data_IF_689670343572
#
_entry.id   IF_689670343572
#
_cell.length_a   1.000
_cell.length_b   1.000
_cell.length_c   1.000
_cell.angle_alpha   90.00
_cell.angle_beta   90.00
_cell.angle_gamma   90.00
#
_symmetry.space_group_name_H-M   'P 1'
#
loop_
_entity.id
_entity.type
_entity.pdbx_description
1 polymer ?
#
# COMPACT_ATOMS: atom_id res chain seq x y z
N UNK A 1 -10.28 -2.15 8.38
CA UNK A 1 -9.63 -1.22 9.84
C UNK A 1 -9.13 0.23 9.67
N UNK A 2 -8.07 0.13 8.59
CA UNK A 2 -7.27 0.84 8.40
C UNK A 2 -7.40 2.06 7.69
N UNK A 3 -8.56 2.23 6.89
CA UNK A 3 -9.08 2.80 6.31
C UNK A 3 -10.09 3.83 7.63
N UNK A 4 -10.62 3.01 8.21
CA UNK A 4 -11.34 3.85 9.73
C UNK A 4 -10.21 4.68 10.82
N UNK A 5 -9.10 4.16 10.48
CA UNK A 5 -8.24 4.62 11.46
C UNK A 5 -7.52 5.81 11.20
N UNK A 6 -7.52 6.07 9.20
CA UNK A 6 -6.92 6.63 8.23
C UNK A 6 -8.22 7.89 8.38
N UNK A 7 -9.40 7.76 8.50
CA UNK A 7 -10.22 9.11 8.44
C UNK A 7 -10.67 9.37 9.79
N UNK A 8 -10.85 8.48 10.66
CA UNK A 8 -10.60 9.17 12.22
C UNK A 8 -9.02 9.84 12.41
N UNK A 9 -7.82 9.44 11.67
CA UNK A 9 -6.68 10.88 12.23
C UNK A 9 -7.03 11.96 11.35
N UNK A 10 -7.99 11.84 9.75
CA UNK A 10 -8.33 13.22 9.10
C UNK A 10 -9.16 13.97 10.23
N UNK A 11 -10.01 13.49 10.80
CA UNK A 11 -11.22 13.84 11.50
C UNK A 11 -10.51 14.81 13.18
N UNK A 12 -9.50 14.54 13.35
CA UNK A 12 -8.89 15.02 14.52
C UNK A 12 -8.33 15.67 13.94
N UNK A 13 -7.39 15.98 12.88
CA UNK A 13 -7.08 16.91 12.58
C UNK A 13 -7.12 17.90 11.87
N UNK A 14 -8.50 17.95 11.36
CA UNK A 14 -9.43 18.64 11.01
C UNK A 14 -10.45 19.60 12.25
N UNK A 15 -10.53 18.75 12.73
CA UNK A 15 -11.25 19.29 14.25
C UNK A 15 -9.80 20.44 14.99
N UNK A 16 -8.62 19.96 14.98
CA UNK A 16 -7.67 20.60 15.50
C UNK A 16 -7.10 21.70 14.56
N UNK A 17 -7.31 21.81 13.52
CA UNK A 17 -7.34 23.15 12.76
C UNK A 17 -8.28 23.66 12.64
N UNK A 18 -9.91 22.93 13.31
CA UNK A 18 -10.82 24.07 12.89
C UNK A 18 -11.64 23.82 11.88
N UNK A 19 -11.07 23.07 10.76
CA UNK A 19 -12.01 22.56 9.72
C UNK A 19 -13.11 22.09 9.79
N UNK A 20 -14.03 22.14 10.70
CA UNK A 20 -14.93 21.45 10.99
C UNK A 20 -16.04 20.74 9.60
N UNK A 21 -16.06 21.97 8.98
CA UNK A 21 -17.17 21.65 7.95
C UNK A 21 -16.38 20.45 6.71
N UNK A 22 -15.27 20.12 6.72
CA UNK A 22 -14.83 18.90 6.22
C UNK A 22 -14.96 17.93 7.13
N UNK A 23 -15.58 17.38 8.07
CA UNK A 23 -15.40 16.56 9.14
C UNK A 23 -16.44 15.62 7.89
N UNK A 24 -17.67 16.20 7.32
CA UNK A 24 -18.45 15.05 6.63
C UNK A 24 -18.10 14.17 5.87
N UNK A 25 -16.88 14.71 5.26
CA UNK A 25 -16.33 13.42 3.86
C UNK A 25 -15.79 12.63 4.65
N UNK A 26 -15.02 12.74 5.82
CA UNK A 26 -13.98 11.83 6.55
C UNK A 26 -15.50 10.84 6.96
N UNK A 27 -16.26 11.47 7.85
CA UNK A 27 -17.47 10.48 8.81
C UNK A 27 -18.07 10.08 7.79
N UNK A 28 -18.48 10.09 6.37
CA UNK A 28 -19.29 9.58 5.51
C UNK A 28 -18.63 8.24 5.11
N UNK A 29 -17.12 8.26 5.11
CA UNK A 29 -16.89 7.00 4.50
C UNK A 29 -16.31 6.16 5.96
N UNK A 30 -16.41 6.39 6.89
CA UNK A 30 -16.78 5.66 8.43
C UNK A 30 -17.80 5.26 8.43
N UNK A 31 -18.97 6.22 8.43
CA UNK A 31 -20.41 5.41 8.27
C UNK A 31 -20.60 4.31 7.31
N UNK A 32 -19.95 4.10 5.74
CA UNK A 32 -20.03 3.44 4.72
C UNK A 32 -19.48 2.53 5.39
N UNK A 33 -18.32 2.06 5.86
CA UNK A 33 -17.78 0.85 6.45
C UNK A 33 -18.41 0.33 7.32
N UNK A 34 -18.92 1.20 8.49
CA UNK A 34 -19.32 0.47 9.81
C UNK A 34 -20.76 -0.17 9.22
N UNK A 35 -21.14 0.47 8.61
CA UNK A 35 -22.46 -0.51 7.61
C UNK A 35 -22.36 -1.82 6.95
N UNK A 36 -21.10 -2.02 7.05
CA UNK A 36 -20.77 -3.31 6.01
C UNK A 36 -19.66 -4.03 6.82
N UNK A 37 -18.88 -3.47 7.97
CA UNK A 37 -17.67 -4.51 8.59
C UNK A 37 -18.21 -5.88 9.21
N UNK A 38 -19.57 -5.88 9.91
CA UNK A 38 -19.58 -6.80 10.35
C UNK A 38 -20.18 -8.44 8.69
N UNK A 39 -20.07 -7.66 7.53
CA UNK A 39 -20.10 -8.56 6.90
C UNK A 39 -18.65 -9.19 5.72
N UNK A 40 -18.14 -7.82 5.96
CA UNK A 40 -16.76 -8.49 5.68
C UNK A 40 -15.99 -9.41 6.67
N UNK A 41 -16.35 -9.30 8.09
CA UNK A 41 -15.83 -9.83 9.39
C UNK A 41 -16.45 -11.56 8.99
N UNK A 42 -17.48 -11.57 8.38
CA UNK A 42 -18.02 -12.95 8.26
C UNK A 42 -17.31 -14.06 6.62
N UNK A 43 -16.84 -12.97 5.84
CA UNK A 43 -15.95 -13.85 5.00
C UNK A 43 -14.77 -14.86 5.44
N UNK A 44 -15.13 -16.13 4.92
CA UNK A 44 -14.38 -17.20 5.31
C UNK A 44 -12.80 -16.78 5.36
N UNK A 45 -12.43 -16.33 4.79
CA UNK A 45 -11.07 -15.42 4.96
C UNK A 45 -10.32 -14.01 5.64
N UNK A 46 -11.71 -13.72 6.04
CA UNK A 46 -11.72 -12.92 7.21
C UNK A 46 -10.50 -12.91 8.39
N UNK A 47 -10.34 -14.07 8.61
CA UNK A 47 -9.06 -14.56 9.67
C UNK A 47 -10.03 -13.82 11.28
N UNK A 48 -11.21 -13.64 11.18
CA UNK A 48 -11.73 -13.28 12.62
C UNK A 48 -12.65 -14.71 12.88
N UNK A 49 -12.48 -14.55 14.33
CA UNK A 49 -13.67 -15.50 15.58
C UNK A 49 -14.72 -15.56 14.92
N UNK A 50 -15.76 -16.78 14.56
CA UNK A 50 -16.76 -16.72 14.86
C UNK A 50 -17.60 -16.22 15.84
N UNK A 51 -17.20 -16.25 16.94
CA UNK A 51 -17.48 -15.76 18.13
C UNK A 51 -17.84 -14.30 18.32
N UNK A 52 -16.85 -13.41 17.67
CA UNK A 52 -16.32 -12.17 17.92
C UNK A 52 -17.61 -11.09 16.77
N UNK A 53 -18.60 -12.37 15.76
CA UNK A 53 -18.77 -11.55 14.53
C UNK A 53 -20.07 -10.29 15.21
N UNK A 54 -20.89 -10.77 15.89
CA UNK A 54 -22.16 -10.51 16.98
C UNK A 54 -21.38 -9.06 17.41
N UNK A 55 -20.49 -8.51 18.17
CA UNK A 55 -19.94 -7.64 18.85
C UNK A 55 -19.24 -6.48 17.62
N UNK A 56 -18.44 -7.18 16.94
CA UNK A 56 -18.54 -7.05 15.54
C UNK A 56 -19.34 -5.86 14.81
N UNK A 57 -20.04 -6.77 14.38
CA UNK A 57 -21.81 -6.20 13.85
C UNK A 57 -21.94 -4.88 14.98
N UNK A 58 -22.49 -5.33 15.90
CA UNK A 58 -23.07 -4.24 17.13
C UNK A 58 -22.14 -2.99 16.55
N UNK A 59 -21.05 -3.34 17.21
CA UNK A 59 -19.83 -1.91 17.38
C UNK A 59 -19.70 -1.12 15.62
N UNK A 60 -20.13 -1.84 14.67
CA UNK A 60 -19.78 -1.46 13.27
C UNK A 60 -20.95 0.04 13.50
N UNK A 61 -22.19 -0.98 13.65
CA UNK A 61 -23.25 -0.15 13.12
C UNK A 61 -23.40 0.98 14.43
N UNK A 62 -23.24 0.53 15.46
CA UNK A 62 -22.89 2.00 16.74
C UNK A 62 -21.99 2.96 15.90
N UNK A 63 -20.88 2.86 15.24
CA UNK A 63 -20.40 3.56 14.89
C UNK A 63 -20.51 4.21 13.61
N UNK A 64 -21.45 3.37 12.72
CA UNK A 64 -22.04 4.03 11.63
C UNK A 64 -23.08 4.78 12.28
N UNK A 65 -23.83 4.48 13.11
CA UNK A 65 -25.21 5.53 13.51
C UNK A 65 -24.35 6.48 14.59
N UNK A 66 -22.73 7.03 14.46
CA UNK A 66 -22.60 8.09 15.09
C UNK A 66 -22.31 9.20 14.05
N UNK A 67 -22.71 9.20 12.64
CA UNK A 67 -22.12 9.76 11.48
C UNK A 67 -23.04 11.05 11.59
N UNK A 68 -24.85 11.22 11.83
CA UNK A 68 -25.69 12.33 12.08
C UNK A 68 -24.92 13.22 13.00
N UNK A 69 -24.65 12.69 14.07
CA UNK A 69 -24.43 13.47 15.36
C UNK A 69 -22.70 14.53 15.14
N UNK A 70 -21.96 13.33 14.75
CA UNK A 70 -20.73 14.32 14.34
C UNK A 70 -20.52 15.03 12.75
N UNK A 71 -22.01 14.97 12.41
CA UNK A 71 -21.85 16.01 11.14
C UNK A 71 -22.82 17.25 11.40
N UNK A 72 -23.92 17.00 12.09
CA UNK A 72 -24.54 17.95 12.54
C UNK A 72 -24.29 18.86 13.64
N UNK A 73 -22.42 18.31 14.23
CA UNK A 73 -22.03 18.78 15.46
C UNK A 73 -20.54 19.93 14.25
N UNK A 74 -20.20 19.34 13.25
CA UNK A 74 -19.42 20.21 12.54
C UNK A 74 -19.72 21.00 11.81
N UNK A 75 -21.06 21.16 10.60
CA UNK A 75 -22.10 21.85 10.65
C UNK A 75 -22.64 22.73 11.21
N UNK A 76 -22.82 22.90 12.09
CA UNK A 76 -22.53 24.01 13.40
C UNK A 76 -21.77 24.53 14.08
N UNK A 77 -20.25 24.37 13.79
CA UNK A 77 -19.45 24.70 13.90
C UNK A 77 -19.23 24.38 15.17
N UNK A 78 -19.79 23.15 16.33
CA UNK A 78 -19.71 22.85 17.30
C UNK A 78 -18.44 21.79 18.24
N UNK A 79 -17.10 22.54 17.60
CA UNK A 79 -15.80 22.06 18.13
C UNK A 79 -16.08 21.28 19.57
N UNK A 80 -16.49 21.36 20.27
CA UNK A 80 -16.67 20.74 21.76
C UNK A 80 -17.91 19.47 21.63
N UNK A 81 -18.67 19.24 20.71
CA UNK A 81 -19.49 18.53 20.28
C UNK A 81 -19.07 17.52 19.70
N UNK A 82 -18.00 18.03 17.96
CA UNK A 82 -16.91 17.21 17.40
C UNK A 82 -16.63 16.66 17.87
N UNK A 83 -15.72 17.04 18.88
CA UNK A 83 -14.47 16.25 19.46
C UNK A 83 -15.31 15.23 20.41
N UNK A 84 -16.47 15.74 20.77
CA UNK A 84 -16.75 14.44 22.05
C UNK A 84 -17.91 13.44 20.93
N UNK A 85 -18.31 13.29 19.73
CA UNK A 85 -18.92 12.40 19.23
C UNK A 85 -17.26 11.72 18.50
N UNK A 86 -16.43 12.29 18.27
CA UNK A 86 -14.90 11.85 17.50
C UNK A 86 -14.30 11.19 18.93
N UNK A 87 -14.08 11.05 20.06
CA UNK A 87 -14.35 10.27 21.18
C UNK A 87 -15.08 9.14 21.66
N UNK A 88 -16.01 9.12 21.21
CA UNK A 88 -17.03 7.93 20.88
C UNK A 88 -16.97 6.72 20.13
N UNK A 89 -16.78 7.59 18.59
CA UNK A 89 -16.02 7.00 17.63
C UNK A 89 -14.92 6.06 17.89
N UNK A 90 -13.84 6.52 18.03
CA UNK A 90 -12.51 6.05 18.63
C UNK A 90 -12.73 5.11 19.33
N UNK A 91 -13.40 5.16 20.52
CA UNK A 91 -13.40 3.67 21.15
C UNK A 91 -14.48 2.61 20.65
N UNK A 92 -15.39 3.11 19.91
CA UNK A 92 -16.33 1.90 18.71
C UNK A 92 -14.88 1.60 17.80
N UNK A 93 -14.10 2.12 17.63
CA UNK A 93 -13.12 1.78 16.48
C UNK A 93 -11.80 0.86 16.91
N UNK A 94 -12.16 1.05 17.93
CA UNK A 94 -10.93 0.61 18.92
C UNK A 94 -11.10 -0.90 19.53
N UNK A 95 -12.73 -1.05 19.86
CA UNK A 95 -13.08 -1.67 19.97
C UNK A 95 -13.41 -3.12 18.68
N UNK A 96 -13.44 -2.54 17.41
CA UNK A 96 -12.96 -3.34 16.00
C UNK A 96 -12.00 -3.88 16.36
N UNK A 97 -10.80 -2.75 16.52
CA UNK A 97 -9.03 -2.83 16.24
C UNK A 97 -8.83 -4.45 16.92
N UNK A 98 -9.57 -5.00 17.98
CA UNK A 98 -9.48 -5.80 19.06
C UNK A 98 -9.64 -7.18 18.22
N UNK A 99 -10.17 -7.21 16.84
CA UNK A 99 -10.62 -8.16 16.26
C UNK A 99 -9.87 -8.77 14.60
N UNK A 100 -9.03 -7.21 14.49
CA UNK A 100 -8.06 -6.80 13.94
C UNK A 100 -7.37 -8.57 13.51
N UNK A 101 -7.63 -9.63 12.55
CA UNK A 101 -6.61 -10.79 13.02
C UNK A 101 -5.12 -10.14 12.33
N UNK A 102 -3.92 -10.40 13.25
CA UNK A 102 -2.81 -10.14 13.18
C UNK A 102 -1.92 -11.36 12.71
N UNK A 103 -1.17 -10.94 11.58
CA UNK A 103 -0.06 -12.15 11.31
C UNK A 103 1.77 -11.72 11.85
N UNK A 104 2.70 -12.05 11.87
CA UNK A 104 3.32 -12.33 12.38
C UNK A 104 4.46 -12.71 11.37
N UNK A 105 5.78 -12.15 11.07
CA UNK A 105 6.85 -12.75 10.20
C UNK A 105 8.23 -12.51 10.88
N UNK A 106 9.46 -13.51 10.57
CA UNK A 106 10.58 -13.04 11.12
C UNK A 106 11.20 -12.06 9.83
N UNK A 107 11.98 -10.79 11.20
CA UNK A 107 12.42 -10.29 10.75
C UNK A 107 13.50 -10.65 9.71
N UNK A 108 13.68 -11.78 9.66
CA UNK A 108 15.33 -12.24 8.97
C UNK A 108 14.78 -13.10 7.82
N UNK A 109 13.41 -13.07 7.43
CA UNK A 109 12.72 -14.05 6.57
C UNK A 109 13.51 -15.30 6.30
N UNK A 110 13.97 -16.23 7.36
CA UNK A 110 14.95 -17.33 7.42
C UNK A 110 13.62 -18.54 6.89
N UNK A 111 12.63 -18.47 7.13
CA UNK A 111 11.38 -19.20 6.61
C UNK A 111 11.03 -18.68 5.09
N UNK A 112 11.27 -18.03 4.67
CA UNK A 112 10.95 -16.57 3.42
C UNK A 112 9.83 -16.30 3.50
N UNK A 113 8.45 -16.24 3.00
CA UNK A 113 6.93 -15.80 3.25
C UNK A 113 5.90 -16.38 4.16
N UNK A 114 6.55 -17.30 5.50
CA UNK A 114 6.30 -18.10 6.07
C UNK A 114 5.66 -17.20 7.48
N UNK A 115 4.07 -16.72 7.79
CA UNK A 115 3.64 -16.36 8.53
C UNK A 115 3.33 -16.97 9.95
N UNK A 116 2.84 -15.94 11.26
CA UNK A 116 2.45 -16.65 12.41
C UNK A 116 1.02 -15.84 12.57
N UNK A 117 0.70 -17.07 13.42
CA UNK A 117 -0.82 -16.19 13.73
C UNK A 117 -0.89 -15.58 15.25
N UNK A 118 0.61 -15.55 16.37
CA UNK A 118 0.68 -15.05 17.46
C UNK A 118 2.20 -14.64 18.08
N UNK A 119 2.28 -13.07 18.50
CA UNK A 119 3.72 -13.02 18.40
C UNK A 119 4.54 -14.26 19.09
N UNK A 120 6.14 -13.98 19.09
CA UNK A 120 6.86 -15.15 19.55
C UNK A 120 8.22 -14.83 18.90
N UNK A 121 9.00 -15.85 18.99
CA UNK A 121 10.18 -15.65 18.73
C UNK A 121 10.55 -16.76 17.81
N UNK A 122 11.25 -16.67 16.22
CA UNK A 122 11.74 -17.52 15.03
C UNK A 122 12.07 -18.62 15.54
N UNK A 123 11.56 -20.00 15.16
CA UNK A 123 12.57 -21.31 15.63
C UNK A 123 13.87 -21.38 15.29
N UNK A 124 14.21 -20.92 14.02
CA UNK A 124 15.40 -20.59 12.99
C UNK A 124 16.02 -19.86 13.73
N UNK A 125 16.29 -18.27 14.26
CA UNK A 125 17.32 -17.65 13.82
C UNK A 125 16.87 -17.00 15.78
N UNK A 126 15.97 -17.73 16.52
CA UNK A 126 15.61 -16.89 17.70
C UNK A 126 14.99 -15.02 18.04
N UNK A 127 14.84 -14.46 16.79
CA UNK A 127 14.54 -13.22 16.78
C UNK A 127 13.39 -13.17 17.44
N UNK A 128 12.55 -12.06 17.83
CA UNK A 128 11.36 -11.70 17.83
C UNK A 128 10.83 -11.17 16.46
N UNK A 129 9.30 -12.75 16.42
CA UNK A 129 8.67 -12.16 15.33
C UNK A 129 8.32 -10.72 15.34
N UNK A 130 7.91 -9.60 14.10
CA UNK A 130 7.19 -8.61 14.24
C UNK A 130 5.79 -8.68 12.86
N UNK A 131 4.77 -7.89 13.91
CA UNK A 131 3.97 -7.95 13.42
C UNK A 131 3.80 -7.48 12.04
N UNK A 132 3.01 -7.92 10.92
CA UNK A 132 3.02 -7.57 9.29
C UNK A 132 1.54 -6.12 9.50
N UNK A 133 2.46 -5.53 9.60
CA UNK A 133 1.39 -4.07 9.73
C UNK A 133 1.60 -3.73 7.95
N UNK A 134 0.70 -3.04 7.23
CA UNK A 134 0.66 -2.42 5.97
C UNK A 134 1.61 -1.19 6.29
N UNK A 135 2.12 -1.17 4.97
CA UNK A 135 3.60 -0.20 4.86
C UNK A 135 4.77 -0.74 5.73
N UNK A 136 5.08 -1.37 6.15
CA UNK A 136 6.23 -1.91 6.77
C UNK A 136 7.44 -2.57 5.93
N UNK A 137 7.13 -3.65 5.05
CA UNK A 137 8.06 -4.35 4.10
C UNK A 137 8.28 -3.52 2.88
N UNK A 138 9.34 -2.39 3.12
CA UNK A 138 9.72 -1.64 1.95
C UNK A 138 11.12 -2.24 1.27
N UNK A 139 10.77 -3.64 1.42
CA UNK A 139 12.34 -4.64 0.35
C UNK A 139 11.95 -4.93 -1.06
N UNK A 140 12.75 -4.39 -2.02
CA UNK A 140 12.60 -4.91 -3.39
C UNK A 140 13.06 -6.95 -3.42
N UNK A 141 11.91 -7.53 -4.03
CA UNK A 141 11.41 -8.62 -4.53
C UNK A 141 12.67 -9.29 -5.29
N UNK A 142 12.47 -8.14 -6.36
CA UNK A 142 13.32 -8.59 -7.68
C UNK A 142 14.41 -7.65 -7.83
N UNK A 143 15.51 -7.01 -6.82
CA UNK A 143 16.42 -6.76 -6.62
C UNK A 143 16.27 -4.95 -7.85
N UNK A 144 15.05 -4.75 -7.69
CA UNK A 144 14.56 -3.44 -8.61
C UNK A 144 14.47 -2.01 -7.44
N UNK A 145 13.94 -1.25 -7.78
CA UNK A 145 14.02 0.41 -7.08
C UNK A 145 12.30 -0.17 -6.72
N UNK A 146 12.20 0.34 -5.56
CA UNK A 146 11.01 -0.18 -4.70
C UNK A 146 9.88 0.93 -4.46
N UNK A 147 9.49 1.57 -4.63
CA UNK A 147 8.39 2.52 -4.06
C UNK A 147 6.98 2.34 -3.59
N UNK A 148 6.53 2.92 -2.34
CA UNK A 148 5.33 3.32 -2.20
C UNK A 148 4.56 4.20 -3.02
N UNK A 149 3.42 4.28 -3.61
CA UNK A 149 2.61 4.97 -4.20
C UNK A 149 2.29 5.95 -3.02
N UNK A 150 1.80 7.08 -3.92
CA UNK A 150 1.00 8.65 -3.04
C UNK A 150 -0.32 8.02 -2.36
N UNK A 151 -0.96 6.92 -3.21
CA UNK A 151 -2.26 6.46 -2.78
C UNK A 151 -2.27 5.76 -1.32
N UNK A 152 -0.86 5.37 -0.61
CA UNK A 152 -1.02 4.63 0.47
C UNK A 152 -1.53 2.76 -0.08
N UNK A 153 -1.77 2.49 -1.55
CA UNK A 153 -2.22 1.45 -1.48
C UNK A 153 -1.75 0.05 -2.19
N UNK A 154 -0.71 1.22 -3.32
CA UNK A 154 0.15 0.49 -4.25
C UNK A 154 1.21 0.98 -3.72
N UNK A 155 2.21 -0.70 -3.45
CA UNK A 155 3.26 -0.65 -4.03
C UNK A 155 4.00 -0.93 -5.28
N UNK A 156 5.21 -0.62 -5.68
CA UNK A 156 5.70 -0.51 -7.20
C UNK A 156 7.03 -1.35 -6.91
N UNK A 157 7.59 -1.87 -7.80
CA UNK A 157 9.03 -2.27 -7.99
C UNK A 157 9.20 -2.38 -9.42
N UNK A 158 10.34 -1.54 -10.13
CA UNK A 158 11.10 -1.33 -11.23
C UNK A 158 12.19 -2.50 -11.09
N UNK A 159 12.44 -3.23 -12.29
CA UNK A 159 13.40 -4.54 -12.00
C UNK A 159 14.08 -4.27 -13.32
N UNK A 160 14.93 -4.59 -13.93
CA UNK A 160 15.58 -4.65 -15.26
C UNK A 160 16.53 -5.94 -15.10
N UNK A 161 16.75 -6.46 -16.28
CA UNK A 161 17.91 -7.48 -16.90
C UNK A 161 18.68 -7.34 -17.05
N UNK A 162 20.12 -8.06 -17.75
CA UNK A 162 20.80 -7.99 -18.31
C UNK A 162 20.80 -7.06 -19.76
N UNK A 163 19.32 -8.03 -20.50
CA UNK A 163 19.11 -8.07 -21.76
C UNK A 163 18.26 -7.14 -21.99
N UNK A 164 18.06 -6.13 -21.17
CA UNK A 164 17.12 -4.48 -21.19
C UNK A 164 15.84 -4.88 -20.85
N UNK A 165 15.24 -6.15 -20.25
CA UNK A 165 13.77 -6.38 -19.95
C UNK A 165 13.99 -6.09 -18.80
N UNK A 166 12.75 -4.77 -18.76
CA UNK A 166 12.29 -3.94 -17.44
C UNK A 166 10.89 -5.11 -17.19
N UNK A 167 10.50 -4.94 -15.72
CA UNK A 167 9.19 -5.52 -15.28
C UNK A 167 8.81 -4.09 -13.99
N UNK A 168 8.11 -4.40 -14.15
CA UNK A 168 7.21 -2.92 -13.29
C UNK A 168 6.30 -4.14 -12.62
N UNK A 169 6.53 -4.55 -11.27
CA UNK A 169 5.72 -5.58 -10.59
C UNK A 169 5.01 -4.51 -9.47
N UNK A 170 3.66 -4.62 -9.10
CA UNK A 170 2.37 -4.40 -8.48
C UNK A 170 2.29 -5.36 -6.83
N UNK A 171 1.95 -3.91 -6.33
CA UNK A 171 2.04 -5.14 -4.92
C UNK A 171 0.44 -4.30 -4.06
N UNK A 172 0.16 -4.82 -2.57
CA UNK A 172 -0.64 -4.35 -2.20
C UNK A 172 -0.08 -3.95 -1.03
N UNK A 173 -0.68 -2.90 0.11
CA UNK A 173 -0.26 -2.35 1.57
C UNK A 173 0.87 -3.33 2.41
N UNK A 174 0.10 -4.76 2.05
CA UNK A 174 0.98 -5.79 2.66
C UNK A 174 2.63 -6.57 1.92
N UNK A 175 2.56 -5.53 0.48
CA UNK A 175 3.36 -6.27 -0.20
C UNK A 175 2.94 -7.57 -1.09
N UNK A 176 1.88 -8.12 -0.99
CA UNK A 176 1.37 -9.06 -1.98
C UNK A 176 1.41 -8.99 -3.36
N UNK A 177 1.41 -9.55 -4.41
CA UNK A 177 1.39 -9.69 -5.67
C UNK A 177 0.00 -9.46 -5.89
N UNK A 178 -0.08 -8.14 -6.89
CA UNK A 178 -1.61 -8.02 -7.38
C UNK A 178 -1.54 -7.96 -8.94
N UNK A 179 -2.23 -8.36 -9.47
CA UNK A 179 -2.30 -8.71 -11.06
C UNK A 179 -2.04 -7.49 -11.71
N UNK A 180 -1.26 -7.28 -12.73
CA UNK A 180 -0.91 -6.03 -13.50
C UNK A 180 -2.18 -5.91 -14.67
N UNK A 181 -3.21 -6.84 -14.79
CA UNK A 181 -4.19 -6.26 -16.14
C UNK A 181 -5.24 -5.32 -15.41
N UNK A 182 -5.13 -4.96 -13.77
CA UNK A 182 -5.72 -4.06 -12.90
C UNK A 182 -5.15 -2.36 -13.09
N UNK A 183 -3.83 -2.12 -14.18
CA UNK A 183 -3.14 -0.99 -14.14
C UNK A 183 -2.58 -1.21 -15.70
N UNK A 184 -2.84 -0.02 -16.45
CA UNK A 184 -2.12 0.46 -17.56
C UNK A 184 -1.12 1.37 -17.38
N UNK A 185 0.04 0.80 -18.00
CA UNK A 185 1.29 2.05 -18.22
C UNK A 185 2.06 2.18 -19.25
N UNK A 186 2.55 3.71 -19.57
CA UNK A 186 3.43 4.13 -20.34
C UNK A 186 5.02 4.29 -19.86
N UNK A 187 5.63 4.15 -21.03
CA UNK A 187 7.34 3.91 -20.12
C UNK A 187 8.24 4.93 -21.44
N UNK A 188 9.05 5.46 -20.66
CA UNK A 188 10.05 6.57 -21.49
C UNK A 188 11.13 6.04 -20.87
N UNK A 189 12.91 5.70 -22.02
CA UNK A 189 13.79 5.55 -21.47
C UNK A 189 14.78 6.80 -21.39
N UNK A 190 15.74 7.38 -20.71
CA UNK A 190 16.82 8.55 -20.63
C UNK A 190 17.53 7.80 -20.39
N UNK A 191 18.71 7.90 -21.00
CA UNK A 191 20.40 7.37 -21.06
C UNK A 191 21.35 8.91 -21.15
N UNK A 192 22.49 8.65 -20.62
CA UNK A 192 23.91 9.33 -21.12
C UNK A 192 23.84 9.21 -22.77
N UNK A 193 24.15 10.48 -23.33
CA UNK A 193 24.32 10.00 -24.88
C UNK A 193 23.36 9.88 -25.99
N UNK A 194 21.91 9.85 -25.12
CA UNK A 194 20.29 10.36 -25.89
C UNK A 194 19.97 11.59 -26.00
N UNK A 195 19.80 12.53 -26.86
CA UNK A 195 19.56 13.65 -27.08
C UNK A 195 17.98 14.32 -26.61
N UNK A 196 17.23 13.21 -26.20
CA UNK A 196 15.69 13.14 -25.73
C UNK A 196 15.28 11.49 -25.55
N UNK A 197 14.17 11.64 -24.77
CA UNK A 197 13.63 10.48 -23.85
C UNK A 197 13.24 9.47 -25.31
N UNK A 198 13.42 8.33 -25.01
CA UNK A 198 12.94 7.28 -25.89
C UNK A 198 11.21 6.44 -25.62
N UNK A 199 10.48 6.23 -26.42
CA UNK A 199 9.46 5.83 -26.13
C UNK A 199 9.65 4.43 -25.46
N UNK A 200 9.12 3.51 -24.58
CA UNK A 200 8.98 2.36 -23.97
C UNK A 200 7.76 1.72 -24.20
N UNK A 201 7.18 0.58 -24.29
CA UNK A 201 6.17 0.19 -24.60
C UNK A 201 6.29 -0.77 -23.60
N UNK A 202 5.34 -0.91 -22.61
CA UNK A 202 4.75 -1.44 -21.97
C UNK A 202 3.94 -2.36 -22.38
N UNK A 203 3.57 -3.75 -22.52
CA UNK A 203 3.24 -4.49 -22.19
C UNK A 203 2.63 -5.55 -21.15
N UNK A 204 1.05 -6.34 -21.32
CA UNK A 204 0.63 -6.45 -20.50
C UNK A 204 0.59 -8.31 -21.01
N UNK A 205 1.17 -9.05 -19.89
CA UNK A 205 1.16 -10.38 -19.71
C UNK A 205 0.36 -11.15 -18.41
N UNK A 206 -1.16 -12.31 -19.67
CA UNK A 206 -1.87 -12.76 -18.59
C UNK A 206 -1.67 -13.39 -17.70
N UNK A 207 -2.40 -12.83 -16.43
CA UNK A 207 -2.09 -13.49 -15.02
C UNK A 207 -0.64 -13.15 -14.12
N UNK A 208 0.00 -12.34 -14.85
CA UNK A 208 1.03 -11.63 -13.93
C UNK A 208 1.08 -10.67 -13.39
N UNK A 209 1.50 -10.78 -12.31
CA UNK A 209 2.11 -9.45 -11.30
C UNK A 209 2.57 -7.85 -11.52
N UNK A 210 3.22 -8.30 -12.84
CA UNK A 210 4.05 -7.36 -13.63
C UNK A 210 3.50 -6.81 -15.21
N UNK A 211 3.80 -5.40 -15.40
CA UNK A 211 4.02 -4.92 -17.17
C UNK A 211 4.83 -5.11 -17.64
N UNK A 212 5.60 -5.52 -18.62
CA UNK A 212 7.21 -5.88 -19.46
C UNK A 212 7.22 -4.53 -20.30
N UNK A 213 8.32 -3.95 -20.11
CA UNK A 213 8.96 -3.30 -21.37
C UNK A 213 10.41 -4.07 -21.70
N UNK A 214 10.70 -3.46 -23.32
CA UNK A 214 12.11 -3.83 -23.56
C UNK A 214 12.83 -2.95 -24.43
N UNK A 215 13.93 -2.71 -23.46
CA UNK A 215 14.67 -1.19 -23.61
C UNK A 215 15.82 -1.56 -24.89
N UNK A 216 16.05 -0.75 -25.65
CA UNK A 216 17.07 -1.14 -26.96
C UNK A 216 18.34 -1.58 -26.38
N UNK A 217 18.91 -2.59 -26.47
CA UNK A 217 20.02 -2.86 -26.29
C UNK A 217 21.46 -1.86 -26.39
N UNK A 218 21.22 -1.01 -27.53
CA UNK A 218 22.17 0.32 -27.49
C UNK A 218 22.32 0.99 -26.92
N UNK A 219 20.87 1.03 -26.05
CA UNK A 219 21.06 1.66 -24.45
C UNK A 219 22.06 1.15 -23.80
N UNK A 220 23.18 2.08 -22.90
CA UNK A 220 23.60 1.48 -21.72
C UNK A 220 23.28 1.97 -20.54
N UNK A 221 23.54 1.48 -18.94
CA UNK A 221 23.75 1.87 -18.14
C UNK A 221 24.76 3.01 -17.68
N UNK A 222 24.71 3.82 -17.15
CA UNK A 222 23.52 4.05 -16.21
C UNK A 222 22.30 4.99 -16.88
N UNK A 223 20.89 4.25 -16.85
CA UNK A 223 19.77 4.51 -17.71
C UNK A 223 18.56 4.78 -15.90
N UNK A 224 17.94 5.77 -16.63
CA UNK A 224 16.44 5.97 -16.32
C UNK A 224 15.38 5.54 -16.95
N UNK A 225 14.23 5.02 -16.03
CA UNK A 225 13.00 4.47 -16.87
C UNK A 225 11.57 5.30 -16.17
N UNK A 226 11.55 6.50 -16.82
CA UNK A 226 10.27 6.85 -16.73
C UNK A 226 8.92 6.30 -16.78
N UNK A 227 7.95 5.62 -15.99
CA UNK A 227 6.65 4.89 -16.14
C UNK A 227 5.27 5.86 -15.35
N UNK A 228 4.84 6.04 -16.20
CA UNK A 228 3.58 6.80 -16.00
C UNK A 228 2.28 5.19 -16.01
N UNK A 229 1.73 5.22 -14.63
CA UNK A 229 1.06 4.73 -14.43
C UNK A 229 -0.30 5.29 -14.16
N UNK A 230 -1.38 4.39 -14.85
CA UNK A 230 -2.95 4.70 -14.85
C UNK A 230 -3.48 3.39 -13.38
N UNK A 231 -3.67 3.70 -12.28
CA UNK A 231 -4.50 2.84 -11.61
C UNK A 231 -5.41 2.49 -11.46
N UNK A 232 -6.42 3.23 -12.37
CA UNK A 232 -8.05 2.96 -12.20
C UNK A 232 -8.74 3.27 -11.73
N UNK A 233 -8.64 3.98 -10.85
CA UNK A 233 -9.19 4.76 -9.80
C UNK A 233 -10.18 6.13 -10.20
N UNK A 234 -9.76 6.81 -11.02
CA UNK A 234 -10.22 7.94 -11.68
C UNK A 234 -9.51 9.05 -11.42
N UNK A 235 -8.24 8.79 -11.09
CA UNK A 235 -6.94 10.19 -11.10
C UNK A 235 -6.32 10.26 -12.09
N UNK A 236 -5.41 10.95 -12.16
CA UNK A 236 -4.26 10.92 -13.36
C UNK A 236 -3.44 10.14 -13.20
N UNK A 237 -2.72 9.85 -14.10
CA UNK A 237 -1.40 9.03 -14.37
C UNK A 237 -0.34 9.42 -13.32
N UNK A 238 0.02 8.37 -12.47
CA UNK A 238 1.14 8.82 -11.42
C UNK A 238 2.58 8.39 -12.08
N UNK A 239 3.27 9.19 -11.47
CA UNK A 239 5.06 9.27 -12.70
C UNK A 239 6.00 8.60 -11.47
N UNK A 240 6.70 7.52 -12.20
CA UNK A 240 7.85 7.50 -11.30
C UNK A 240 8.64 6.86 -11.98
N UNK A 241 10.29 7.70 -11.34
CA UNK A 241 11.39 7.00 -12.32
C UNK A 241 12.45 6.30 -11.94
N UNK A 242 12.55 5.37 -12.18
CA UNK A 242 13.93 3.74 -11.67
C UNK A 242 14.79 4.10 -12.31
N UNK A 243 15.51 4.73 -11.40
CA UNK A 243 17.08 4.85 -11.84
C UNK A 243 18.08 3.67 -12.06
N UNK A 244 18.91 3.06 -13.05
CA UNK A 244 19.58 1.81 -12.59
C UNK A 244 21.01 1.88 -13.01
N UNK A 245 21.99 1.68 -12.31
CA UNK A 245 23.65 1.85 -12.99
C UNK A 245 23.92 0.74 -13.50
N UNK A 246 22.71 -0.49 -13.45
CA UNK A 246 23.37 -1.92 -13.93
C UNK A 246 22.43 -2.46 -13.71
N UNK A 247 21.73 -3.96 -13.97
CA UNK A 247 21.17 -4.88 -14.03
C UNK A 247 20.62 -5.47 -12.65
N UNK A 248 19.42 -5.38 -12.30
CA UNK A 248 18.68 -5.30 -11.19
C UNK A 248 19.34 -7.31 -10.93
N UNK A 249 19.48 -6.99 -9.29
CA UNK A 249 19.95 -8.15 -8.62
C UNK A 249 19.16 -8.65 -7.65
N UNK A 250 18.11 -9.84 -7.77
CA UNK A 250 17.04 -10.41 -7.08
C UNK A 250 17.93 -10.88 -5.70
N UNK A 251 17.22 -10.52 -4.36
CA UNK A 251 18.05 -11.25 -2.71
C UNK A 251 18.22 -12.41 -3.41
N UNK A 252 19.62 -12.86 -2.49
CA UNK A 252 19.99 -14.26 -2.40
C UNK A 252 18.83 -15.08 -1.65
N UNK A 253 18.30 -15.79 -2.38
CA UNK A 253 16.64 -16.57 -1.79
C UNK A 253 15.57 -17.57 -2.59
N UNK A 254 15.95 -16.63 -4.48
CA UNK A 254 15.54 -17.67 -5.80
C UNK A 254 17.25 -17.93 -6.22
N UNK A 255 17.40 -19.28 -5.55
CA UNK A 255 18.44 -19.60 -6.71
C UNK A 255 19.77 -19.21 -7.46
N UNK A 256 20.45 -18.36 -6.79
CA UNK A 256 22.28 -18.15 -6.82
C UNK A 256 23.05 -17.40 -5.99
N UNK A 257 24.00 -18.20 -5.63
CA UNK A 257 25.05 -17.06 -5.10
C UNK A 257 25.28 -15.36 -5.33
N UNK A 258 25.68 -14.58 -5.17
CA UNK A 258 26.40 -13.73 -4.35
C UNK A 258 25.72 -12.38 -4.09
N UNK A 259 26.36 -11.86 -2.85
CA UNK A 259 26.19 -10.79 -1.85
C UNK A 259 26.41 -9.44 -2.32
N UNK A 260 25.44 -8.67 -2.74
CA UNK A 260 25.83 -7.07 -3.09
C UNK A 260 24.72 -6.33 -2.77
N UNK A 261 25.04 -5.67 -1.79
CA UNK A 261 24.68 -4.06 -1.42
C UNK A 261 24.22 -3.36 -2.62
N UNK A 262 23.17 -2.71 -2.87
CA UNK A 262 22.63 -2.07 -3.77
C UNK A 262 21.49 -0.87 -3.65
N UNK A 263 21.66 0.02 -2.69
CA UNK A 263 20.48 1.67 -2.50
C UNK A 263 20.23 1.95 -3.90
N UNK A 264 19.40 1.84 -4.11
CA UNK A 264 18.73 2.05 -5.50
C UNK A 264 18.52 3.33 -5.10
N UNK A 265 18.74 4.63 -5.60
CA UNK A 265 17.96 6.01 -5.33
C UNK A 265 16.75 6.19 -6.63
N UNK A 266 15.65 6.30 -5.93
CA UNK A 266 14.54 6.67 -7.21
C UNK A 266 13.82 7.72 -6.43
N UNK A 267 13.13 8.43 -7.22
CA UNK A 267 11.86 9.82 -7.01
C UNK A 267 10.58 9.32 -7.58
N UNK A 268 9.47 9.37 -6.71
CA UNK A 268 8.01 9.24 -7.48
C UNK A 268 7.61 11.10 -6.70
N UNK A 269 6.97 10.91 -7.96
CA UNK A 269 6.77 12.62 -7.44
C UNK A 269 5.30 12.96 -8.52
N UNK A 270 4.38 13.65 -8.02
CA UNK A 270 2.92 13.87 -8.69
C UNK A 270 3.66 15.33 -9.27
N UNK A 271 4.16 15.06 -10.52
CA UNK A 271 4.32 16.48 -11.56
C UNK A 271 2.94 16.85 -12.25
N UNK A 272 2.44 18.30 -11.69
CA UNK A 272 1.47 18.82 -12.94
C UNK A 272 2.21 19.10 -13.69
N UNK A 273 1.34 19.15 -14.84
CA UNK A 273 1.73 19.61 -16.09
C UNK A 273 2.55 21.15 -16.62
#
# INVERSE_FOLDING_TARGET
>A
MEEIQHRLHEISELIESKKLDDVHSEAEVIQKIGNVIGQLALKADSGVPKSAIKEINKAGRELAGKFDAIDKAGDSGDAAGTQKVYDEMAKLAATLEKYVPKEYACPMKCEGDKTYSQPGNCPKCGMALVEIKPHIDHHPKHGGVFFMAPDQKHHLEGAISDKGEFHIHFYDEYTKPILAEKFTAEGKVRAKGLDKELPLKMTLEPRKSFLKGNVDKSIKFPLSIKIFIDFKDGEKPQVFDFDFDGPSKPPAGHDDETNGKHEGKGHGHADEP
#
